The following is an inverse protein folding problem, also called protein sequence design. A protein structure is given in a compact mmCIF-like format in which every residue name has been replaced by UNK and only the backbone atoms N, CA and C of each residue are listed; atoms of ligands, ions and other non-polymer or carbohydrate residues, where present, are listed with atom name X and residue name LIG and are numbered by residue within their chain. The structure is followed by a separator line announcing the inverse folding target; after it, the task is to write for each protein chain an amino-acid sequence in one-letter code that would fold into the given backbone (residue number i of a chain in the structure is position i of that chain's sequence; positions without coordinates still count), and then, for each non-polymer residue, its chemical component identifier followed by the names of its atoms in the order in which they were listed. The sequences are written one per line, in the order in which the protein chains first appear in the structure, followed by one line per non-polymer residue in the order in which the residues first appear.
data_IF_399440618197
#
_entry.id   IF_399440618197
#
_cell.length_a   1.000
_cell.length_b   1.000
_cell.length_c   1.000
_cell.angle_alpha   90.00
_cell.angle_beta   90.00
_cell.angle_gamma   90.00
#
_symmetry.space_group_name_H-M   'P 1'
#
loop_
_entity.id
_entity.type
_entity.pdbx_description
1 polymer ?
#
# COMPACT_ATOMS: atom_id res chain seq x y z
N UNK A 1 -14.16 6.46 -3.89
CA UNK A 1 -13.56 6.85 -4.81
C UNK A 1 -12.22 6.34 -5.01
N UNK A 2 -11.75 5.60 -6.28
CA UNK A 2 -10.76 5.27 -5.90
C UNK A 2 -9.17 6.04 -6.57
N UNK A 3 -8.16 6.37 -5.32
CA UNK A 3 -7.02 7.37 -5.65
C UNK A 3 -5.95 6.74 -6.00
N UNK A 4 -5.55 6.92 -7.14
CA UNK A 4 -4.34 6.14 -7.71
C UNK A 4 -3.02 7.33 -7.51
N UNK A 5 -1.58 6.54 -6.96
CA UNK A 5 -0.92 7.08 -6.55
C UNK A 5 0.80 6.54 -7.06
N UNK A 6 1.07 7.44 -7.56
CA UNK A 6 2.81 6.68 -7.77
C UNK A 6 3.38 5.92 -6.76
N UNK A 7 4.82 4.95 -6.74
CA UNK A 7 5.16 4.23 -5.54
C UNK A 7 5.60 5.69 -4.57
N UNK A 8 6.10 6.57 -5.56
CA UNK A 8 6.64 7.38 -4.64
C UNK A 8 6.18 8.50 -4.07
N UNK A 9 4.61 8.60 -4.62
CA UNK A 9 3.94 9.68 -3.91
C UNK A 9 3.04 8.97 -2.47
N UNK A 10 3.15 7.57 -2.62
CA UNK A 10 2.22 6.70 -1.86
C UNK A 10 3.28 6.53 -0.49
N UNK A 11 4.88 6.12 -0.88
CA UNK A 11 6.03 6.26 0.24
C UNK A 11 5.67 7.86 0.89
N UNK A 12 5.49 8.62 0.42
CA UNK A 12 5.43 10.22 1.17
C UNK A 12 4.10 10.00 1.47
N UNK A 13 3.11 9.66 1.33
CA UNK A 13 1.87 9.70 2.56
C UNK A 13 2.13 8.97 3.71
N UNK A 14 2.75 7.82 3.94
CA UNK A 14 2.67 6.67 4.36
C UNK A 14 3.70 6.91 5.40
N UNK A 15 5.00 7.91 5.05
CA UNK A 15 6.23 7.27 5.65
C UNK A 15 7.03 6.25 5.69
N UNK A 16 6.79 5.63 4.33
CA UNK A 16 7.21 4.04 4.07
C UNK A 16 8.33 5.04 2.93
N UNK A 17 9.74 3.92 2.70
CA UNK A 17 10.60 4.07 1.38
C UNK A 17 9.74 3.66 0.13
N UNK A 18 9.97 3.92 -0.86
CA UNK A 18 9.52 3.52 -2.12
C UNK A 18 9.29 1.76 -2.11
N UNK A 19 11.04 1.66 -1.86
CA UNK A 19 11.15 0.07 -2.22
C UNK A 19 9.83 -0.45 -1.10
N UNK A 20 9.72 -0.53 0.00
CA UNK A 20 8.70 -0.89 0.70
C UNK A 20 7.13 -0.81 0.30
N UNK A 21 6.97 0.20 -0.04
CA UNK A 21 5.91 0.14 -0.66
C UNK A 21 5.50 -0.45 -1.59
N UNK A 22 6.45 -0.61 -3.10
CA UNK A 22 6.47 -1.68 -3.86
C UNK A 22 6.03 -2.98 -3.23
N UNK A 23 7.49 -3.46 -1.64
CA UNK A 23 7.17 -4.67 -1.27
C UNK A 23 5.84 -5.02 -0.97
N UNK A 24 5.47 -4.40 0.04
CA UNK A 24 3.70 -4.67 0.60
C UNK A 24 2.79 -4.75 -0.47
N UNK A 25 2.90 -3.94 -1.36
CA UNK A 25 1.99 -4.38 -2.68
C UNK A 25 1.94 -6.06 -3.24
N UNK A 26 2.84 -6.19 -3.15
CA UNK A 26 3.52 -7.91 -3.85
C UNK A 26 2.85 -8.70 -2.66
N UNK A 27 3.17 -8.46 -1.27
CA UNK A 27 2.60 -9.19 -0.17
C UNK A 27 1.76 -9.19 -0.16
N UNK A 28 0.78 -7.76 -0.13
CA UNK A 28 -0.42 -7.72 -0.19
C UNK A 28 -1.61 -8.40 -1.10
N UNK A 29 -1.12 -8.58 -2.17
CA UNK A 29 -1.07 -8.06 -4.08
C UNK A 29 -2.46 -7.35 -4.06
N UNK A 30 -1.57 -6.40 -4.06
CA UNK A 30 -2.45 -4.90 -4.08
C UNK A 30 -1.98 -4.86 -5.82
N UNK A 31 -2.75 -4.87 -6.83
CA UNK A 31 -2.24 -4.72 -7.93
C UNK A 31 -1.90 -3.35 -7.90
N UNK A 32 -1.01 -3.08 -9.01
CA UNK A 32 0.07 -1.75 -9.87
C UNK A 32 -0.47 -1.89 -11.30
N UNK A 33 -1.13 -1.05 -10.95
CA UNK A 33 -2.06 -0.43 -12.71
C UNK A 33 -1.29 0.52 -13.46
N UNK A 34 -0.59 0.54 -14.32
CA UNK A 34 0.31 1.60 -15.24
C UNK A 34 1.12 2.32 -14.43
N UNK A 35 1.80 1.93 -13.45
CA UNK A 35 2.41 2.19 -12.33
C UNK A 35 2.24 2.72 -11.56
N UNK A 36 0.68 2.90 -10.97
CA UNK A 36 -0.02 3.35 -10.23
C UNK A 36 -0.69 2.45 -8.94
N UNK A 37 -0.62 3.21 -7.92
CA UNK A 37 -1.31 2.05 -6.87
C UNK A 37 -2.65 2.74 -6.27
N UNK A 38 -3.45 1.57 -5.99
CA UNK A 38 -4.31 2.10 -5.59
C UNK A 38 -4.75 2.63 -3.91
N UNK A 39 -4.66 4.29 -3.39
CA UNK A 39 -4.39 4.26 -2.45
C UNK A 39 -5.23 3.19 -1.24
N UNK A 40 -6.36 3.66 -1.79
CA UNK A 40 -7.16 3.24 -0.40
C UNK A 40 -7.00 1.80 -0.55
N UNK A 41 -7.12 0.91 -1.28
CA UNK A 41 -6.98 -0.42 -1.22
C UNK A 41 -5.57 -1.13 -0.58
N UNK A 42 -4.82 0.08 -0.55
CA UNK A 42 -3.41 -0.73 -0.12
C UNK A 42 -3.35 0.02 1.21
N UNK A 43 -4.20 1.14 1.71
CA UNK A 43 -3.88 1.48 3.21
C UNK A 43 -5.17 0.44 3.91
N UNK A 44 -5.67 0.21 2.95
CA UNK A 44 -7.10 -1.02 3.75
C UNK A 44 -6.80 -2.60 3.99
N UNK A 45 -5.41 -3.15 3.22
CA UNK A 45 -4.89 -3.55 3.20
C UNK A 45 -3.80 -3.95 4.60
N UNK A 46 -3.15 -2.50 4.54
CA UNK A 46 -2.12 -2.32 5.71
C UNK A 46 -2.62 -2.38 7.11
N UNK A 47 -3.82 -2.07 7.35
CA UNK A 47 -4.25 -1.72 8.17
C UNK A 47 -4.94 -3.33 8.49
N UNK A 48 -5.83 -3.79 7.78
CA UNK A 48 -5.78 -5.02 8.17
C UNK A 48 -4.63 -6.13 8.80
N UNK A 49 -3.30 -6.33 7.92
CA UNK A 49 -2.14 -6.58 8.21
C UNK A 49 -2.03 -6.58 9.47
N UNK A 50 -1.86 -4.99 10.32
CA UNK A 50 -1.67 -4.39 11.43
C UNK A 50 -2.69 -5.05 12.40
N UNK A 51 -3.65 -5.23 12.33
CA UNK A 51 -4.51 -5.83 13.12
C UNK A 51 -4.66 -7.10 13.14
N UNK A 52 -4.24 -7.80 12.08
CA UNK A 52 -4.29 -9.31 12.83
C UNK A 52 -3.14 -9.23 13.36
N UNK A 53 -1.81 -8.48 12.87
CA UNK A 53 -0.90 -8.73 14.04
C UNK A 53 -1.37 -8.20 15.82
N UNK A 54 -2.08 -7.70 15.77
CA UNK A 54 -2.31 -6.74 17.14
C UNK A 54 -3.72 -7.77 17.51
N UNK A 55 -3.93 -8.67 16.94
CA UNK A 55 -5.18 -10.02 17.33
C UNK A 55 -4.43 -11.11 17.67
N UNK A 56 -3.20 -11.19 17.60
CA UNK A 56 -2.41 -12.16 18.08
C UNK A 56 -1.67 -12.18 18.95
#
# INVERSE_FOLDING_TARGET
MAIHLTPTELARETGMERREVIEKCMELGVPIFQGRIDKTLFLANVEEQSTQVAAA
#
